data_IF_255501127022
#
_entry.id   IF_255501127022
#
_cell.length_a   1.000
_cell.length_b   1.000
_cell.length_c   1.000
_cell.angle_alpha   90.00
_cell.angle_beta   90.00
_cell.angle_gamma   90.00
#
_symmetry.space_group_name_H-M   'P 1'
#
loop_
_entity.id
_entity.type
_entity.pdbx_description
1 polymer ?
#
# COMPACT_ATOMS: atom_id res chain seq x y z
N UNK A 1 39.58 -16.75 7.78
CA UNK A 1 39.29 -16.09 9.17
C UNK A 1 38.11 -15.34 9.24
N UNK A 2 37.21 -15.42 9.81
CA UNK A 2 36.17 -14.09 10.48
C UNK A 2 37.01 -13.22 11.13
N UNK A 3 37.24 -12.04 10.64
CA UNK A 3 37.76 -11.15 11.58
C UNK A 3 36.95 -10.64 12.79
N UNK A 4 37.68 -10.43 14.12
CA UNK A 4 37.29 -10.40 15.47
C UNK A 4 36.71 -8.34 14.90
N UNK A 5 35.29 -8.65 15.44
CA UNK A 5 34.95 -6.95 15.61
C UNK A 5 35.58 -6.19 16.91
N UNK A 6 36.07 -5.01 16.22
CA UNK A 6 37.04 -4.83 17.20
C UNK A 6 36.06 -3.26 17.98
N UNK A 7 36.25 -3.14 19.20
CA UNK A 7 35.29 -1.98 19.65
C UNK A 7 35.57 -0.96 19.53
N UNK A 8 35.88 -0.02 18.67
CA UNK A 8 35.93 1.23 17.78
C UNK A 8 35.00 1.33 16.59
N UNK A 9 34.77 -0.25 16.06
CA UNK A 9 33.58 -0.39 14.92
C UNK A 9 32.18 -0.53 15.65
N UNK A 10 31.93 -1.15 17.09
CA UNK A 10 31.36 -1.14 17.45
C UNK A 10 30.16 0.32 17.88
N UNK A 11 31.41 1.03 18.48
CA UNK A 11 31.32 2.36 18.87
C UNK A 11 30.58 3.67 17.65
N UNK A 12 31.76 2.88 16.67
CA UNK A 12 31.40 3.30 14.84
C UNK A 12 29.74 3.22 14.41
N UNK A 13 29.21 2.54 14.58
CA UNK A 13 27.98 1.95 14.22
C UNK A 13 27.09 2.53 15.04
N UNK A 14 27.34 2.65 16.76
CA UNK A 14 26.26 3.24 17.22
C UNK A 14 26.70 4.94 16.80
N UNK A 15 27.11 6.07 16.53
CA UNK A 15 27.68 7.24 15.93
C UNK A 15 26.62 7.32 14.62
N UNK A 16 27.35 6.49 13.54
CA UNK A 16 26.95 6.81 12.32
C UNK A 16 25.50 6.36 12.11
N UNK A 17 24.97 5.26 12.59
CA UNK A 17 24.11 4.26 12.46
C UNK A 17 22.66 4.97 11.73
N UNK A 18 22.28 6.19 12.35
CA UNK A 18 21.06 6.56 11.84
C UNK A 18 21.28 7.72 10.75
N UNK A 19 22.72 8.39 10.73
CA UNK A 19 23.16 9.32 9.44
C UNK A 19 23.53 8.81 8.56
N UNK A 20 24.19 7.81 8.64
CA UNK A 20 24.78 7.18 7.31
C UNK A 20 23.91 5.87 6.58
N UNK A 21 23.90 5.90 5.26
CA UNK A 21 23.32 4.17 4.74
C UNK A 21 24.52 2.94 5.11
N UNK A 22 23.80 1.76 4.94
CA UNK A 22 24.41 0.91 5.47
C UNK A 22 25.72 0.70 4.37
N UNK A 23 25.26 1.05 3.19
CA UNK A 23 26.32 0.89 1.92
C UNK A 23 27.77 1.46 2.12
N UNK A 24 28.01 3.02 2.91
CA UNK A 24 28.67 3.75 3.19
C UNK A 24 29.38 3.21 4.38
N UNK A 25 28.38 2.91 5.41
CA UNK A 25 29.25 2.63 6.82
C UNK A 25 30.18 1.15 6.02
N UNK A 26 29.64 0.22 5.08
CA UNK A 26 30.39 -0.97 4.78
C UNK A 26 31.43 -0.87 4.15
N UNK A 27 31.58 0.18 3.29
CA UNK A 27 33.02 1.08 2.65
C UNK A 27 33.74 1.27 3.22
N UNK A 28 33.40 1.97 4.47
CA UNK A 28 34.51 2.49 5.54
C UNK A 28 34.79 1.73 6.42
N UNK A 29 34.08 0.63 6.81
CA UNK A 29 34.60 -0.23 7.50
C UNK A 29 35.39 -1.44 6.62
N UNK A 30 35.27 -1.71 5.68
CA UNK A 30 36.24 -2.90 4.82
C UNK A 30 35.47 -4.06 5.12
N UNK A 31 33.85 -3.83 5.22
CA UNK A 31 33.15 -5.07 5.67
C UNK A 31 31.76 -5.30 4.48
N UNK A 32 31.02 -6.26 4.75
CA UNK A 32 30.24 -6.93 3.97
C UNK A 32 28.93 -5.72 4.38
N UNK A 33 28.26 -5.24 3.89
CA UNK A 33 26.64 -5.04 4.43
C UNK A 33 25.96 -5.60 4.84
N UNK A 34 25.79 -7.10 4.84
CA UNK A 34 25.53 -8.04 5.57
C UNK A 34 26.34 -8.12 6.88
N UNK A 35 27.57 -8.53 7.29
CA UNK A 35 27.96 -8.25 8.30
C UNK A 35 27.55 -6.96 9.18
N UNK A 36 27.64 -5.54 8.41
CA UNK A 36 27.18 -4.55 8.84
C UNK A 36 25.71 -4.57 9.95
N UNK A 37 24.81 -5.26 9.05
CA UNK A 37 23.66 -5.31 9.38
C UNK A 37 23.23 -6.64 10.59
N UNK A 38 23.96 -7.31 10.41
CA UNK A 38 23.96 -8.72 11.94
C UNK A 38 24.65 -8.12 12.56
N UNK A 39 25.58 -7.30 12.83
CA UNK A 39 26.09 -6.72 14.04
C UNK A 39 25.56 -5.80 14.66
N UNK A 40 25.25 -4.80 13.64
CA UNK A 40 24.12 -3.68 14.43
C UNK A 40 22.96 -4.26 15.13
N UNK A 41 22.40 -5.09 14.66
CA UNK A 41 21.22 -5.79 15.46
C UNK A 41 21.80 -6.95 16.28
N UNK A 42 22.91 -7.30 16.54
CA UNK A 42 23.48 -7.70 17.90
C UNK A 42 24.00 -7.01 19.19
N UNK A 43 23.95 -5.78 18.41
CA UNK A 43 24.47 -4.31 19.94
C UNK A 43 23.52 -3.20 19.87
N UNK A 44 23.04 -3.60 19.65
CA UNK A 44 21.03 -2.99 19.12
C UNK A 44 21.52 -1.48 18.47
N UNK A 45 22.64 -1.35 17.80
CA UNK A 45 23.17 -0.17 17.09
C UNK A 45 21.94 0.65 15.78
N UNK A 46 21.47 1.89 15.57
CA UNK A 46 20.39 1.87 15.41
C UNK A 46 20.76 2.33 13.62
N UNK A 47 20.66 1.35 13.31
CA UNK A 47 20.31 1.22 11.45
C UNK A 47 19.28 2.10 10.89
N UNK A 48 19.18 3.11 9.95
CA UNK A 48 18.05 3.23 9.02
C UNK A 48 17.67 1.96 8.50
N UNK A 49 16.47 1.28 8.76
CA UNK A 49 15.95 0.51 8.46
C UNK A 49 16.13 0.17 7.16
N UNK A 50 16.88 -0.43 6.55
CA UNK A 50 16.88 -1.47 5.08
C UNK A 50 15.79 -1.49 4.24
N UNK A 51 14.66 -1.61 5.11
CA UNK A 51 13.11 -2.29 4.84
C UNK A 51 11.98 -1.10 4.97
N UNK A 52 12.06 -0.11 5.19
CA UNK A 52 11.21 0.79 5.44
C UNK A 52 11.40 1.60 4.08
N UNK A 53 10.94 0.91 2.68
CA UNK A 53 10.50 1.19 1.19
C UNK A 53 9.70 1.67 1.00
N UNK A 54 9.86 3.20 0.36
CA UNK A 54 8.47 4.61 0.44
C UNK A 54 7.11 4.04 0.77
N UNK A 55 6.72 4.43 1.24
CA UNK A 55 5.45 3.89 1.96
C UNK A 55 4.26 4.15 0.77
N UNK A 56 3.26 3.32 0.60
CA UNK A 56 2.15 3.44 -0.40
C UNK A 56 1.56 4.80 0.08
N UNK A 57 1.42 5.91 -0.82
CA UNK A 57 -0.06 6.81 -0.37
C UNK A 57 -0.96 6.67 -0.60
N UNK A 58 -2.18 6.90 -0.05
CA UNK A 58 -3.52 7.15 -0.63
C UNK A 58 -3.63 6.93 -2.22
N UNK A 59 -3.57 8.65 -2.49
CA UNK A 59 -3.53 8.63 -3.67
C UNK A 59 -2.85 7.66 -4.74
N UNK A 60 -1.81 6.63 -4.60
CA UNK A 60 -0.64 5.77 -4.95
C UNK A 60 -2.13 4.79 -5.37
N UNK A 61 -2.39 4.21 -4.16
CA UNK A 61 -3.45 3.01 -3.95
C UNK A 61 -4.97 3.48 -4.29
N UNK A 62 -5.12 4.22 -4.82
CA UNK A 62 -6.20 5.01 -5.36
C UNK A 62 -6.21 4.13 -6.88
N UNK A 63 -4.94 3.88 -7.45
CA UNK A 63 -4.46 4.21 -9.05
C UNK A 63 -4.81 1.76 -9.33
N UNK A 64 -4.80 1.52 -7.73
CA UNK A 64 -4.81 0.06 -8.47
C UNK A 64 -6.41 -0.50 -8.54
N UNK A 65 -7.22 0.69 -8.40
CA UNK A 65 -8.96 0.14 -9.13
C UNK A 65 -9.18 0.51 -10.25
N UNK A 66 -7.98 1.70 -10.77
CA UNK A 66 -8.65 2.18 -12.42
C UNK A 66 -7.40 1.85 -13.20
N UNK A 67 -6.27 1.42 -13.30
CA UNK A 67 -5.20 1.57 -13.94
C UNK A 67 -4.53 -0.03 -13.82
N UNK A 68 -3.84 -0.46 -15.11
CA UNK A 68 -2.85 -1.44 -15.12
C UNK A 68 -1.48 -1.52 -14.41
N UNK A 69 -1.10 -2.78 -13.81
CA UNK A 69 0.22 -2.54 -13.24
C UNK A 69 0.99 -1.85 -14.00
N UNK A 70 1.28 -2.00 -14.89
CA UNK A 70 1.98 -1.12 -15.91
C UNK A 70 1.54 0.68 -15.59
N UNK A 71 0.78 0.72 -15.70
CA UNK A 71 0.74 2.12 -16.05
C UNK A 71 0.90 2.60 -15.06
N UNK A 72 0.37 1.72 -13.33
CA UNK A 72 1.02 2.36 -11.85
C UNK A 72 2.30 2.63 -11.75
N UNK A 73 3.24 1.65 -12.34
CA UNK A 73 4.56 1.22 -12.65
C UNK A 73 5.19 2.88 -13.10
N UNK A 74 4.62 2.94 -14.20
CA UNK A 74 4.61 4.09 -14.91
C UNK A 74 4.69 5.58 -14.07
N UNK A 75 3.52 5.61 -13.52
CA UNK A 75 2.74 6.68 -12.76
C UNK A 75 3.37 7.08 -11.60
N UNK A 76 3.98 5.76 -10.64
CA UNK A 76 4.53 6.20 -9.73
C UNK A 76 5.84 5.96 -9.25
N UNK A 77 6.22 5.29 -10.26
CA UNK A 77 8.25 5.46 -10.82
C UNK A 77 8.62 4.25 -9.80
N UNK A 78 7.81 3.41 -9.43
CA UNK A 78 8.30 2.28 -8.37
C UNK A 78 8.29 1.16 -9.79
N UNK A 79 9.48 0.15 -9.19
CA UNK A 79 8.99 -1.41 -10.05
C UNK A 79 7.86 -2.04 -9.84
N UNK A 80 7.74 -2.93 -11.29
CA UNK A 80 6.52 -3.56 -11.49
C UNK A 80 6.75 -4.83 -10.24
N UNK A 81 7.71 -5.42 -9.86
CA UNK A 81 7.35 -6.12 -8.82
C UNK A 81 6.85 -5.97 -7.41
N UNK A 82 7.12 -4.44 -7.42
CA UNK A 82 6.64 -3.80 -5.74
C UNK A 82 5.08 -3.79 -6.32
N UNK A 83 4.42 -3.05 -7.27
CA UNK A 83 3.15 -2.50 -7.55
C UNK A 83 2.50 -4.52 -7.50
N UNK A 84 3.12 -5.08 -8.17
CA UNK A 84 2.48 -6.91 -8.35
C UNK A 84 2.22 -7.33 -6.90
N UNK A 85 3.17 -6.69 -5.97
CA UNK A 85 3.47 -7.42 -4.69
C UNK A 85 2.25 -6.76 -3.64
N UNK A 86 1.81 -5.06 -4.04
CA UNK A 86 0.97 -4.60 -3.38
C UNK A 86 -0.56 -4.66 -3.73
N UNK A 87 -0.55 -4.95 -5.17
CA UNK A 87 -1.59 -5.29 -5.53
C UNK A 87 -1.97 -6.62 -4.70
N UNK A 88 -1.59 -7.94 -4.48
CA UNK A 88 -1.59 -8.81 -4.03
C UNK A 88 -2.05 -8.89 -2.54
N UNK A 89 -1.61 -8.01 -1.83
CA UNK A 89 -1.57 -7.21 -0.58
C UNK A 89 -3.02 -6.58 -0.11
N UNK A 90 -3.37 -6.20 -1.62
CA UNK A 90 -4.55 -5.64 -1.63
C UNK A 90 -5.86 -6.54 -1.64
N UNK A 91 -5.83 -7.07 -2.72
CA UNK A 91 -6.46 -8.43 -3.45
C UNK A 91 -6.96 -9.37 -1.99
N UNK A 92 -6.18 -9.42 -1.33
CA UNK A 92 -6.05 -10.36 0.09
C UNK A 92 -7.09 -9.84 0.96
N UNK A 93 -6.78 -8.31 1.26
CA UNK A 93 -7.98 -7.40 2.01
C UNK A 93 -8.89 -7.52 1.80
N UNK A 94 -9.44 -7.35 0.55
CA UNK A 94 -10.39 -6.78 -0.03
C UNK A 94 -11.10 -8.04 -0.08
N UNK A 95 -10.68 -9.09 -0.12
CA UNK A 95 -11.45 -10.40 -0.20
C UNK A 95 -11.33 -11.08 -2.29
N UNK A 96 -10.65 -10.62 -2.85
CA UNK A 96 -10.19 -11.01 -4.01
C UNK A 96 -10.36 -9.98 -4.66
N UNK A 97 -11.03 -8.68 -4.84
CA UNK A 97 -11.45 -8.01 -5.59
C UNK A 97 -10.75 -6.64 -5.29
N UNK A 98 -10.00 -5.37 -6.14
CA UNK A 98 -9.69 -4.50 -5.54
C UNK A 98 -10.91 -3.72 -6.54
N UNK A 99 -11.84 -3.35 -5.78
CA UNK A 99 -13.10 -2.29 -6.25
C UNK A 99 -12.80 -0.74 -6.52
N UNK A 100 -12.61 0.03 -7.07
CA UNK A 100 -12.87 1.47 -6.89
C UNK A 100 -13.44 1.95 -5.95
N UNK A 101 -12.77 3.02 -5.43
CA UNK A 101 -13.93 4.02 -4.16
C UNK A 101 -14.78 4.59 -5.44
N UNK A 102 -15.82 4.58 -4.67
CA UNK A 102 -17.05 5.40 -5.19
C UNK A 102 -16.33 7.07 -5.58
N UNK A 103 -16.14 7.82 -6.38
CA UNK A 103 -15.59 9.05 -6.34
C UNK A 103 -17.26 10.13 -6.21
N UNK A 104 -16.72 11.73 -5.76
CA UNK A 104 -18.23 12.38 -5.61
C UNK A 104 -18.80 12.66 -6.49
N UNK A 105 -18.34 12.70 -8.00
CA UNK A 105 -18.74 13.05 -9.61
C UNK A 105 -19.75 11.66 -9.69
N UNK A 106 -18.98 10.24 -9.24
CA UNK A 106 -20.21 8.94 -9.68
C UNK A 106 -20.92 8.66 -8.52
N UNK A 107 -21.06 9.70 -7.64
CA UNK A 107 -22.04 9.24 -6.61
C UNK A 107 -22.96 10.63 -6.66
N UNK A 108 -22.43 11.91 -7.12
CA UNK A 108 -23.59 12.59 -8.29
C UNK A 108 -24.57 12.14 -8.79
N UNK A 109 -23.73 11.35 -10.04
CA UNK A 109 -24.37 10.36 -11.33
C UNK A 109 -25.79 9.46 -10.74
N UNK A 110 -24.89 9.40 -9.66
CA UNK A 110 -25.80 7.78 -9.12
C UNK A 110 -26.93 8.32 -8.39
N UNK A 111 -27.36 9.34 -7.96
CA UNK A 111 -28.06 10.30 -7.25
C UNK A 111 -29.24 10.49 -8.60
N UNK A 112 -28.55 11.32 -9.69
CA UNK A 112 -29.64 11.56 -10.83
C UNK A 112 -29.62 11.04 -11.93
N UNK A 113 -29.06 9.88 -12.00
CA UNK A 113 -29.59 9.07 -13.40
C UNK A 113 -30.04 7.35 -12.62
N UNK A 114 -30.86 6.82 -13.47
CA UNK A 114 -30.74 5.13 -13.46
C UNK A 114 -29.66 4.53 -13.59
N UNK A 115 -29.79 3.35 -13.04
CA UNK A 115 -28.79 2.16 -13.28
C UNK A 115 -27.91 2.38 -14.35
N UNK A 116 -28.32 1.66 -14.98
CA UNK A 116 -27.92 1.70 -16.52
C UNK A 116 -26.99 3.29 -17.21
N UNK A 117 -27.52 4.32 -17.12
CA UNK A 117 -27.03 5.82 -17.34
C UNK A 117 -26.12 6.00 -16.44
N UNK A 118 -26.14 5.49 -15.48
CA UNK A 118 -24.72 5.35 -14.57
C UNK A 118 -23.58 4.53 -14.80
N UNK A 119 -24.09 3.43 -15.37
CA UNK A 119 -22.97 2.77 -15.91
C UNK A 119 -22.04 3.31 -17.24
N UNK A 120 -23.00 3.95 -18.01
CA UNK A 120 -22.69 4.23 -18.94
C UNK A 120 -21.32 5.29 -18.73
N UNK A 121 -22.10 6.26 -17.83
CA UNK A 121 -21.11 7.80 -17.39
C UNK A 121 -19.89 7.33 -16.40
N UNK A 122 -19.85 6.11 -15.70
CA UNK A 122 -18.61 5.59 -14.67
C UNK A 122 -17.92 4.44 -16.01
N UNK A 123 -18.34 3.65 -16.60
CA UNK A 123 -17.76 2.70 -16.91
C UNK A 123 -18.23 1.37 -15.90
N UNK A 124 -18.53 1.88 -15.19
CA UNK A 124 -18.72 0.39 -13.72
C UNK A 124 -20.07 -0.72 -14.31
N UNK A 125 -19.99 -1.93 -14.09
CA UNK A 125 -20.94 -2.65 -14.10
C UNK A 125 -22.56 -1.97 -13.61
N UNK A 126 -23.89 -2.21 -14.77
CA UNK A 126 -24.87 -1.79 -13.90
C UNK A 126 -25.19 -2.65 -12.58
N UNK A 127 -24.65 -3.94 -12.06
CA UNK A 127 -24.43 -4.67 -11.27
C UNK A 127 -23.79 -3.98 -9.64
N UNK A 128 -22.59 -3.56 -10.22
CA UNK A 128 -22.11 -2.76 -9.39
C UNK A 128 -23.07 -1.25 -8.65
N UNK A 129 -23.39 -0.72 -9.54
CA UNK A 129 -24.32 0.45 -9.44
C UNK A 129 -25.46 -0.28 -8.44
N UNK A 130 -26.63 -1.00 -8.69
CA UNK A 130 -27.51 -1.50 -8.12
C UNK A 130 -27.30 -1.77 -6.51
N UNK A 131 -25.38 -2.73 -7.02
CA UNK A 131 -25.49 -3.13 -5.05
C UNK A 131 -25.06 -1.57 -4.46
N UNK A 132 -24.64 -0.65 -5.32
CA UNK A 132 -24.70 0.76 -4.46
C UNK A 132 -24.93 1.01 -3.91
N UNK A 133 -26.36 2.02 -4.80
CA UNK A 133 -28.12 2.15 -4.24
C UNK A 133 -28.22 0.92 -3.57
N UNK A 134 -28.52 -0.20 -3.41
CA UNK A 134 -28.98 -0.82 -2.49
C UNK A 134 -28.58 -0.62 -0.96
N UNK A 135 -26.48 -0.24 -0.64
CA UNK A 135 -26.19 -0.55 0.30
C UNK A 135 -26.53 0.76 0.90
N UNK A 136 -26.75 2.14 -0.03
CA UNK A 136 -26.73 3.48 0.50
C UNK A 136 -28.56 3.61 0.76
N UNK A 137 -29.41 2.75 0.07
CA UNK A 137 -30.89 2.57 0.92
C UNK A 137 -31.09 2.07 2.25
N UNK A 138 -30.23 0.47 2.51
CA UNK A 138 -29.88 0.04 3.75
C UNK A 138 -29.30 0.77 4.91
N UNK A 139 -28.04 1.96 4.38
CA UNK A 139 -27.83 2.40 5.72
C UNK A 139 -28.69 4.00 5.84
N UNK A 140 -29.18 4.30 4.86
CA UNK A 140 -29.67 5.62 4.96
C UNK A 140 -31.42 5.40 5.84
N UNK A 141 -31.84 4.04 5.62
CA UNK A 141 -33.32 4.01 6.12
C UNK A 141 -33.37 3.19 6.94
N UNK A 142 -31.99 1.99 7.58
CA UNK A 142 -31.27 1.42 8.67
C UNK A 142 -31.98 -0.37 8.48
N UNK A 143 -32.47 -0.09 7.33
CA UNK A 143 -32.91 -1.35 7.49
C UNK A 143 -31.84 -2.75 7.35
N UNK A 144 -30.75 -2.84 7.45
CA UNK A 144 -29.82 -3.31 8.44
C UNK A 144 -30.04 -4.33 9.33
N UNK A 145 -31.37 -3.62 10.29
CA UNK A 145 -31.57 -3.62 11.58
C UNK A 145 -32.63 -3.63 11.70
N UNK A 146 -33.71 -3.01 11.25
CA UNK A 146 -35.29 -2.70 11.33
C UNK A 146 -35.95 -3.27 9.51
N UNK A 147 -35.93 -4.08 9.01
CA UNK A 147 -36.59 -4.38 7.95
C UNK A 147 -37.69 -4.95 8.21
N UNK A 148 -38.34 -3.60 7.30
CA UNK A 148 -40.04 -3.39 7.07
C UNK A 148 -40.66 -4.68 6.94
N UNK A 149 -40.25 -5.77 6.11
CA UNK A 149 -40.78 -6.77 5.30
C UNK A 149 -40.55 -8.27 6.09
N UNK A 150 -40.11 -7.85 7.32
CA UNK A 150 -39.82 -9.13 8.32
C UNK A 150 -40.52 -9.02 9.74
N UNK A 151 -41.63 -8.31 9.32
CA UNK A 151 -42.55 -8.16 10.65
C UNK A 151 -43.38 -8.87 10.48
#
# INVERSE_FOLDING_TARGET
>A
MSELWQPWERLFLHEVGMTMPVPLIAEKLERTPRAIVSMAARIEAPLPSRMKGRPWTEAELFLFGHFSNEEIAVATNRSIYSVRSMKRTLLNRCGGEIVPEWTNEELEYLWRNNNARVAELTGRSEEEVANRRLRWNLERNGWHRRDPEQN
#
